data_IF_826395812012
#
_entry.id   IF_826395812012
#
_cell.length_a   1.000
_cell.length_b   1.000
_cell.length_c   1.000
_cell.angle_alpha   90.00
_cell.angle_beta   90.00
_cell.angle_gamma   90.00
#
_symmetry.space_group_name_H-M   'P 1'
#
loop_
_entity.id
_entity.type
_entity.pdbx_description
1 polymer ?
#
# COMPACT_ATOMS: atom_id res chain seq x y z
N UNK A 1 -15.62 11.74 13.60
CA UNK A 1 -16.10 11.65 12.00
C UNK A 1 -15.13 11.54 11.14
N UNK A 2 -14.86 10.41 10.51
CA UNK A 2 -13.42 11.28 8.86
C UNK A 2 -13.64 12.01 8.30
N UNK A 3 -12.36 12.64 8.24
CA UNK A 3 -12.02 14.19 8.07
C UNK A 3 -10.63 13.85 6.31
N UNK A 4 -9.80 12.88 6.93
CA UNK A 4 -9.16 12.43 5.93
C UNK A 4 -8.83 10.72 5.92
N UNK A 5 -8.64 10.70 4.62
CA UNK A 5 -8.42 9.13 3.84
C UNK A 5 -6.67 9.07 3.43
N UNK A 6 -6.37 8.05 4.29
CA UNK A 6 -4.79 7.66 3.58
C UNK A 6 -4.97 6.56 3.51
N UNK A 7 -4.02 6.34 1.85
CA UNK A 7 -3.99 4.76 1.60
C UNK A 7 -2.48 4.45 1.23
N UNK A 8 -2.14 3.22 1.76
CA UNK A 8 -0.92 2.43 0.90
C UNK A 8 -0.72 2.43 -0.39
N UNK A 9 0.52 1.89 -0.63
CA UNK A 9 0.66 1.66 -2.27
C UNK A 9 0.50 0.57 -2.85
N UNK A 10 1.46 -0.67 -2.46
CA UNK A 10 1.70 -1.81 -2.93
C UNK A 10 -0.08 -2.77 -2.75
N UNK A 11 -0.69 -3.02 -3.69
CA UNK A 11 -1.26 -4.08 -3.43
C UNK A 11 -2.85 -3.38 -2.84
N UNK A 12 -2.92 -1.80 -2.80
CA UNK A 12 -3.95 -0.66 -2.46
C UNK A 12 -4.69 0.00 -3.58
N UNK A 13 -3.30 0.66 -4.10
CA UNK A 13 -3.26 1.59 -5.38
C UNK A 13 -2.68 1.01 -6.71
N UNK A 14 -1.49 0.15 -6.39
CA UNK A 14 -0.33 -0.55 -7.74
C UNK A 14 -1.03 -1.98 -7.47
N UNK A 15 -1.36 -2.81 -8.36
CA UNK A 15 -1.25 -4.36 -8.56
C UNK A 15 0.41 -4.32 -9.20
N UNK A 16 0.84 -4.86 -8.29
CA UNK A 16 2.12 -5.43 -8.16
C UNK A 16 2.14 -7.27 -9.19
N UNK A 17 1.47 -7.28 -9.98
CA UNK A 17 1.02 -8.53 -10.77
C UNK A 17 2.42 -8.13 -11.86
N UNK A 18 2.64 -7.44 -12.07
CA UNK A 18 3.97 -7.15 -13.25
C UNK A 18 4.83 -6.97 -12.61
N UNK A 19 4.92 -6.52 -11.61
CA UNK A 19 6.31 -6.68 -10.37
C UNK A 19 6.94 -8.02 -10.00
N UNK A 20 6.18 -8.46 -9.67
CA UNK A 20 6.03 -10.23 -9.13
C UNK A 20 7.03 -10.86 -10.72
N UNK A 21 5.77 -10.72 -11.68
CA UNK A 21 5.93 -11.21 -12.84
C UNK A 21 7.68 -11.41 -13.40
N UNK A 22 8.01 -9.81 -13.74
CA UNK A 22 9.29 -9.42 -13.74
C UNK A 22 10.60 -10.46 -12.52
N UNK A 23 9.96 -10.45 -11.36
CA UNK A 23 10.90 -11.08 -10.37
C UNK A 23 11.10 -12.74 -11.21
N UNK A 24 9.84 -13.13 -11.21
CA UNK A 24 9.36 -14.55 -11.53
C UNK A 24 10.72 -14.93 -13.04
N UNK A 25 10.72 -14.22 -13.85
CA UNK A 25 11.30 -14.07 -15.15
C UNK A 25 12.95 -14.23 -14.97
N UNK A 26 12.87 -12.72 -13.91
CA UNK A 26 14.71 -12.57 -13.55
C UNK A 26 15.16 -13.77 -12.77
N UNK A 27 14.35 -14.39 -12.10
CA UNK A 27 14.88 -15.42 -11.32
C UNK A 27 14.90 -17.21 -12.57
N UNK A 28 14.23 -17.04 -13.43
CA UNK A 28 14.31 -18.12 -14.24
C UNK A 28 13.38 -19.25 -13.60
N UNK A 29 12.08 -18.54 -12.80
CA UNK A 29 10.77 -19.88 -12.50
C UNK A 29 9.81 -19.38 -13.16
N UNK A 30 8.40 -20.16 -12.87
CA UNK A 30 7.46 -20.06 -13.10
C UNK A 30 6.79 -18.75 -12.63
N UNK A 31 5.79 -17.81 -13.13
CA UNK A 31 5.05 -16.97 -12.56
C UNK A 31 4.24 -17.42 -11.54
N UNK A 32 3.50 -18.66 -11.89
CA UNK A 32 2.96 -19.58 -10.89
C UNK A 32 3.70 -20.11 -10.07
N UNK A 33 5.15 -20.16 -9.99
CA UNK A 33 6.15 -21.05 -9.11
C UNK A 33 5.78 -19.75 -7.80
N UNK A 34 6.13 -18.69 -8.48
CA UNK A 34 6.37 -17.53 -7.84
C UNK A 34 5.59 -16.71 -6.78
N UNK A 35 4.22 -16.50 -7.66
CA UNK A 35 3.38 -15.89 -7.06
C UNK A 35 2.88 -17.27 -6.03
N UNK A 36 3.23 -18.59 -6.18
CA UNK A 36 2.65 -19.52 -5.09
C UNK A 36 3.83 -19.40 -3.83
N UNK A 37 4.95 -19.45 -3.85
CA UNK A 37 5.49 -19.08 -2.54
C UNK A 37 5.66 -17.85 -1.97
N UNK A 38 5.02 -16.54 -2.77
CA UNK A 38 4.51 -15.23 -2.03
C UNK A 38 3.78 -15.57 -1.09
N UNK A 39 2.92 -15.94 -1.80
CA UNK A 39 1.44 -16.33 -1.16
C UNK A 39 2.13 -16.84 0.05
N UNK A 40 2.48 -18.26 -0.03
CA UNK A 40 2.85 -19.15 1.12
C UNK A 40 3.77 -18.22 1.91
N UNK A 41 3.95 -16.94 1.66
CA UNK A 41 5.24 -15.84 2.62
C UNK A 41 3.57 -15.30 3.87
N UNK A 42 2.68 -14.77 2.28
CA UNK A 42 2.09 -14.07 3.46
C UNK A 42 1.00 -15.34 4.17
N UNK A 43 0.77 -16.02 3.68
CA UNK A 43 -0.22 -17.10 4.80
C UNK A 43 0.74 -17.55 6.10
N UNK A 44 1.81 -17.46 6.10
CA UNK A 44 2.34 -17.84 7.28
C UNK A 44 3.05 -16.69 8.00
N UNK A 45 2.77 -15.51 7.49
CA UNK A 45 3.55 -14.47 8.65
C UNK A 45 4.69 -14.11 8.22
N UNK A 46 5.30 -14.83 7.10
CA UNK A 46 6.84 -14.29 7.00
C UNK A 46 6.87 -13.12 5.80
N UNK A 47 8.11 -12.24 5.81
CA UNK A 47 8.54 -11.64 4.65
C UNK A 47 8.38 -11.96 3.55
N UNK A 48 8.08 -10.90 2.71
CA UNK A 48 7.93 -11.65 1.15
C UNK A 48 9.52 -11.69 0.96
N UNK A 49 10.74 -11.35 1.13
CA UNK A 49 11.54 -11.56 1.04
C UNK A 49 12.19 -12.97 1.22
N UNK A 50 11.39 -13.84 2.28
CA UNK A 50 11.97 -14.86 2.59
C UNK A 50 11.51 -15.90 1.45
N UNK A 51 10.48 -15.55 0.00
CA UNK A 51 10.20 -16.17 -1.15
C UNK A 51 11.55 -15.96 -2.01
N UNK A 52 12.55 -15.18 -2.32
CA UNK A 52 13.54 -15.46 -2.79
C UNK A 52 14.59 -16.54 -2.27
N UNK A 53 14.58 -16.62 -1.09
CA UNK A 53 15.64 -17.39 0.20
C UNK A 53 14.73 -18.73 -0.89
N UNK A 54 13.27 -19.00 -0.80
CA UNK A 54 13.20 -20.26 -1.06
C UNK A 54 13.54 -20.57 -2.45
N UNK A 55 13.17 -19.72 -3.28
CA UNK A 55 13.29 -20.32 -5.04
C UNK A 55 14.46 -19.93 -5.06
N UNK A 56 15.59 -19.23 -4.01
CA UNK A 56 16.77 -19.17 -4.74
C UNK A 56 17.54 -19.03 -3.81
N UNK A 57 17.99 -19.83 -3.17
CA UNK A 57 18.66 -20.05 -1.75
C UNK A 57 20.21 -19.11 -1.63
N UNK A 58 20.64 -18.39 -0.77
CA UNK A 58 21.92 -17.81 -0.63
C UNK A 58 22.11 -16.43 -2.01
N UNK A 59 20.80 -16.05 -2.64
CA UNK A 59 20.44 -14.86 -3.17
C UNK A 59 20.62 -13.41 -2.65
N UNK A 60 21.84 -13.17 -3.01
CA UNK A 60 21.96 -11.62 -2.62
C UNK A 60 20.68 -10.93 -3.85
N UNK A 61 19.21 -10.50 -3.04
CA UNK A 61 18.38 -9.87 -3.58
C UNK A 61 19.01 -8.22 -3.94
N UNK A 62 19.86 -7.61 -3.07
CA UNK A 62 20.14 -6.24 -3.13
C UNK A 62 21.29 -5.85 -4.40
N UNK A 63 22.20 -7.02 -4.07
CA UNK A 63 23.33 -7.26 -5.45
C UNK A 63 22.55 -7.45 -6.56
N UNK A 64 21.53 -8.26 -6.75
CA UNK A 64 20.79 -8.57 -7.77
C UNK A 64 19.64 -7.37 -8.52
N UNK A 65 19.26 -6.32 -8.02
CA UNK A 65 18.35 -5.57 -7.95
C UNK A 65 19.34 -4.65 -8.12
N UNK A 66 20.64 -4.13 -8.00
CA UNK A 66 22.11 -3.18 -8.59
C UNK A 66 22.34 -3.69 -9.93
N UNK A 67 22.49 -5.11 -10.22
CA UNK A 67 23.09 -5.50 -11.46
C UNK A 67 21.63 -5.49 -12.51
N UNK A 68 20.65 -5.55 -11.79
CA UNK A 68 19.58 -5.78 -12.93
C UNK A 68 19.52 -4.03 -13.38
N UNK A 69 20.04 -2.86 -12.63
CA UNK A 69 19.54 -1.55 -13.02
C UNK A 69 20.56 -0.99 -14.22
N UNK A 70 21.75 -1.80 -14.04
CA UNK A 70 22.78 -1.54 -14.84
C UNK A 70 22.71 -2.26 -16.07
N UNK A 71 21.80 -3.57 -16.38
CA UNK A 71 21.69 -4.48 -17.50
C UNK A 71 20.54 -3.60 -17.91
N UNK A 72 19.29 -2.71 -17.21
CA UNK A 72 18.14 -2.06 -18.17
C UNK A 72 18.16 -1.01 -16.94
N UNK A 73 18.27 -0.19 -17.58
CA UNK A 73 18.52 1.39 -16.49
C UNK A 73 17.32 2.18 -16.96
N UNK A 74 16.66 1.41 -18.25
CA UNK A 74 14.96 2.40 -18.37
C UNK A 74 13.98 1.60 -18.27
N UNK A 75 14.45 0.80 -17.88
CA UNK A 75 12.99 -0.43 -17.41
C UNK A 75 12.62 -0.33 -16.19
N UNK A 76 11.35 -0.91 -15.79
CA UNK A 76 10.48 -0.54 -14.81
C UNK A 76 11.18 -1.68 -13.85
N UNK A 77 11.85 -3.13 -13.90
CA UNK A 77 12.75 -3.67 -13.20
C UNK A 77 11.69 -4.23 -11.83
N UNK A 78 12.25 -3.80 -10.84
CA UNK A 78 11.20 -3.62 -9.14
C UNK A 78 10.05 -2.70 -9.40
N UNK A 79 9.88 -1.75 -9.76
CA UNK A 79 9.46 -0.22 -10.03
C UNK A 79 8.23 -0.40 -10.25
N UNK A 80 7.35 0.65 -10.79
CA UNK A 80 5.94 0.56 -11.44
C UNK A 80 5.77 1.88 -12.15
N UNK A 81 4.52 1.58 -12.55
CA UNK A 81 4.16 3.28 -13.66
C UNK A 81 2.62 3.25 -13.41
N UNK A 82 2.39 3.73 -13.90
CA UNK A 82 0.75 4.09 -14.03
C UNK A 82 -0.35 3.02 -14.89
N UNK A 83 0.35 2.31 -15.87
CA UNK A 83 -0.66 1.05 -15.92
C UNK A 83 -0.46 -0.03 -14.63
N UNK A 84 0.43 0.30 -14.16
CA UNK A 84 0.14 -0.57 -12.62
C UNK A 84 -0.89 0.07 -12.01
N UNK A 85 -2.08 0.76 -11.90
CA UNK A 85 -2.67 1.53 -11.55
C UNK A 85 -4.19 0.47 -11.21
N UNK A 86 -4.71 -0.11 -10.15
CA UNK A 86 -6.13 -0.62 -10.28
C UNK A 86 -6.92 0.09 -11.02
N UNK A 87 -7.87 -0.06 -11.90
CA UNK A 87 -8.85 0.36 -12.55
C UNK A 87 -9.78 1.19 -11.58
N UNK A 88 -10.17 1.06 -10.23
CA UNK A 88 -10.96 1.76 -9.57
C UNK A 88 -10.35 2.88 -9.20
N UNK A 89 -9.05 2.87 -8.77
CA UNK A 89 -8.18 4.06 -8.06
C UNK A 89 -8.14 5.62 -8.25
N UNK A 90 -8.37 5.70 -9.76
CA UNK A 90 -8.45 7.09 -10.24
C UNK A 90 -10.05 7.53 -9.74
N UNK A 91 -10.99 7.22 -10.10
CA UNK A 91 -11.91 7.57 -9.68
C UNK A 91 -12.97 7.47 -8.30
N UNK A 92 -12.30 6.84 -7.36
CA UNK A 92 -12.17 6.67 -6.37
C UNK A 92 -11.58 7.27 -5.11
N UNK A 93 -10.34 7.71 -6.05
CA UNK A 93 -9.91 8.97 -5.02
C UNK A 93 -10.52 10.71 -5.83
N UNK A 94 -10.72 10.34 -7.46
CA UNK A 94 -11.50 11.74 -7.39
C UNK A 94 -12.83 12.40 -6.73
N UNK A 95 -13.83 10.98 -6.46
CA UNK A 95 -14.84 11.07 -5.65
C UNK A 95 -14.70 11.26 -4.25
N UNK A 96 -13.80 10.68 -3.59
CA UNK A 96 -13.33 10.78 -2.22
C UNK A 96 -12.87 12.81 -1.84
N UNK A 97 -12.01 13.31 -3.00
CA UNK A 97 -12.21 14.17 -3.22
C UNK A 97 -13.26 15.30 -3.37
N UNK A 98 -13.49 15.15 -3.72
CA UNK A 98 -14.98 15.50 -4.58
C UNK A 98 -16.23 16.45 -3.21
N UNK A 99 -15.72 14.30 -2.48
CA UNK A 99 -17.41 14.93 -1.06
C UNK A 99 -16.64 15.56 -0.04
N UNK A 100 -15.38 16.45 -0.39
CA UNK A 100 -14.55 17.01 0.41
C UNK A 100 -13.70 16.39 2.05
N UNK A 101 -13.30 15.48 1.50
CA UNK A 101 -12.21 14.61 2.40
C UNK A 101 -10.78 14.79 1.59
N UNK A 102 -9.74 15.26 2.49
CA UNK A 102 -8.56 15.26 2.40
C UNK A 102 -8.00 13.83 2.15
N UNK A 103 -7.17 13.77 0.89
CA UNK A 103 -6.88 12.43 0.32
C UNK A 103 -5.29 12.59 0.13
N UNK A 104 -4.62 11.50 0.89
CA UNK A 104 -3.71 11.40 0.85
C UNK A 104 -2.85 10.25 1.02
N UNK A 105 -1.68 9.78 -0.24
CA UNK A 105 -0.57 8.31 0.04
C UNK A 105 0.45 8.32 0.34
N UNK A 106 0.37 7.52 1.18
CA UNK A 106 1.82 7.19 2.56
C UNK A 106 1.76 5.61 2.70
N UNK A 107 3.01 5.15 1.88
CA UNK A 107 3.34 3.93 2.06
C UNK A 107 4.78 3.72 2.32
N UNK A 108 4.77 2.03 2.54
CA UNK A 108 6.53 1.43 2.38
C UNK A 108 7.19 1.52 1.19
N UNK A 109 7.81 2.57 0.78
CA UNK A 109 8.45 2.98 -0.85
C UNK A 109 9.43 3.46 -0.55
N UNK A 110 10.28 3.13 -1.92
CA UNK A 110 11.59 3.62 -1.42
C UNK A 110 11.18 4.93 -2.33
N UNK A 111 12.55 6.17 -2.20
CA UNK A 111 12.64 7.56 -2.79
C UNK A 111 12.26 7.45 -4.17
N UNK A 112 12.60 6.14 -4.97
CA UNK A 112 12.60 6.36 -6.60
C UNK A 112 11.49 6.40 -6.81
N UNK A 113 10.03 5.76 -5.91
CA UNK A 113 8.57 5.83 -5.92
C UNK A 113 7.95 6.99 -5.90
N UNK A 114 8.68 7.77 -5.19
CA UNK A 114 7.99 9.64 -5.17
C UNK A 114 7.58 9.80 -6.83
N UNK A 115 8.48 9.93 -7.34
CA UNK A 115 8.93 10.72 -8.50
C UNK A 115 7.52 9.63 -9.93
N UNK A 116 7.98 8.68 -9.52
CA UNK A 116 7.02 7.83 -10.17
C UNK A 116 5.28 7.79 -9.75
N UNK A 117 5.00 8.02 -8.70
CA UNK A 117 3.46 8.76 -8.36
C UNK A 117 3.56 9.37 -8.13
N UNK A 118 4.25 10.94 -8.32
CA UNK A 118 3.69 11.90 -8.74
C UNK A 118 3.50 11.84 -10.29
N UNK A 119 4.36 11.54 -11.00
CA UNK A 119 3.84 11.33 -12.69
C UNK A 119 2.49 10.82 -12.71
N UNK A 120 2.01 9.85 -11.83
CA UNK A 120 0.74 9.61 -12.38
C UNK A 120 -0.28 10.31 -12.29
N UNK A 121 -0.26 11.69 -11.65
CA UNK A 121 -0.95 12.80 -11.68
C UNK A 121 -2.47 12.23 -11.01
N UNK A 122 -2.16 11.37 -10.00
CA UNK A 122 -3.42 10.91 -9.03
C UNK A 122 -3.99 12.30 -8.43
N UNK A 123 -5.38 12.15 -8.11
CA UNK A 123 -6.22 12.92 -7.31
C UNK A 123 -6.42 13.08 -5.80
N UNK A 124 -5.01 13.49 -5.68
CA UNK A 124 -4.61 13.15 -4.09
C UNK A 124 -3.98 14.91 -3.78
N UNK A 125 -3.99 15.17 -2.46
CA UNK A 125 -3.67 16.50 -2.04
C UNK A 125 -2.10 16.50 -1.45
N UNK A 126 -1.77 15.11 -1.26
CA UNK A 126 0.04 14.78 -0.90
C UNK A 126 -0.02 13.19 -1.13
N UNK A 127 0.89 13.30 -1.34
CA UNK A 127 1.98 11.47 -1.43
C UNK A 127 3.24 11.70 -0.72
N UNK A 128 3.31 10.53 0.25
CA UNK A 128 4.89 10.31 0.84
C UNK A 128 5.21 9.10 0.78
N UNK A 129 6.56 8.83 0.88
CA UNK A 129 7.15 7.36 1.38
C UNK A 129 8.05 7.40 2.30
N UNK A 130 8.09 6.16 2.92
CA UNK A 130 8.40 5.67 3.64
C UNK A 130 10.00 6.41 3.94
N UNK A 131 11.13 5.87 2.84
CA UNK A 131 12.11 6.58 3.04
C UNK A 131 12.23 7.83 2.84
N UNK A 132 11.74 8.62 1.86
CA UNK A 132 11.00 10.10 2.29
C UNK A 132 11.39 10.76 3.95
N UNK A 133 10.60 9.69 4.69
CA UNK A 133 10.35 10.09 6.60
C UNK A 133 11.63 9.38 6.90
N UNK A 134 12.20 8.78 6.65
CA UNK A 134 13.19 7.80 7.45
C UNK A 134 12.56 6.67 8.07
N UNK A 135 11.23 6.95 8.49
CA UNK A 135 10.07 6.00 9.34
C UNK A 135 9.30 4.78 7.95
N UNK A 136 9.25 3.83 8.80
CA UNK A 136 8.40 2.79 7.81
C UNK A 136 7.39 2.32 8.75
N UNK A 137 6.04 1.57 8.51
CA UNK A 137 5.40 0.69 8.72
C UNK A 137 5.65 -0.57 9.24
N UNK A 138 5.64 -1.65 10.14
CA UNK A 138 4.79 -0.64 10.85
C UNK A 138 5.03 -0.07 11.98
N UNK A 139 6.24 0.84 12.10
CA UNK A 139 6.51 1.27 13.31
C UNK A 139 5.45 2.59 13.72
N UNK A 140 5.14 2.56 15.10
CA UNK A 140 4.37 3.56 15.51
C UNK A 140 4.83 5.14 14.69
N UNK A 141 6.06 5.48 14.71
CA UNK A 141 6.02 6.81 14.48
C UNK A 141 5.91 6.75 13.14
N UNK A 142 5.65 5.69 12.27
CA UNK A 142 4.82 6.20 10.87
C UNK A 142 3.86 6.84 10.62
N UNK A 143 2.67 6.10 11.55
CA UNK A 143 1.64 6.44 12.12
C UNK A 143 1.24 7.99 12.74
N UNK A 144 1.95 8.07 13.45
CA UNK A 144 2.15 9.59 14.11
C UNK A 144 2.77 10.58 13.33
N UNK A 145 3.32 10.31 12.37
CA UNK A 145 3.73 11.33 10.93
C UNK A 145 2.47 11.31 10.03
N UNK A 146 1.94 10.28 9.48
CA UNK A 146 1.07 10.36 9.20
C UNK A 146 -0.22 11.60 9.65
N UNK A 147 -0.49 11.37 11.01
CA UNK A 147 -1.31 12.64 11.52
C UNK A 147 -0.83 14.16 11.75
N UNK A 148 0.47 14.00 11.62
CA UNK A 148 1.37 15.48 11.67
C UNK A 148 1.14 15.94 10.12
N UNK A 149 1.27 15.08 8.93
CA UNK A 149 0.94 15.77 7.83
C UNK A 149 0.00 15.92 7.62
N UNK A 150 -1.68 15.21 7.88
CA UNK A 150 -2.78 15.28 7.53
C UNK A 150 -3.44 16.55 8.39
N UNK A 151 -2.51 17.20 9.80
CA UNK A 151 -3.44 17.87 10.38
C UNK A 151 -4.41 17.55 10.72
N UNK A 152 -4.49 16.15 11.30
CA UNK A 152 -5.70 15.95 11.77
C UNK A 152 -5.62 15.01 12.91
N UNK A 153 -6.70 14.55 13.98
CA UNK A 153 -6.63 13.83 15.18
C UNK A 153 -6.48 12.83 14.81
N UNK A 154 -5.91 11.03 14.87
CA UNK A 154 -6.10 10.12 14.72
C UNK A 154 -7.24 9.77 14.24
N UNK A 155 -8.37 9.74 14.93
CA UNK A 155 -9.62 9.44 14.91
C UNK A 155 -10.52 9.94 13.69
N UNK A 156 -10.20 11.01 13.57
CA UNK A 156 -10.60 11.29 12.34
C UNK A 156 -9.77 11.10 10.72
N UNK A 157 -8.75 10.05 10.99
CA UNK A 157 -8.25 9.65 9.61
C UNK A 157 -8.24 8.22 9.42
N UNK A 158 -9.05 7.99 8.30
CA UNK A 158 -8.87 6.55 7.92
C UNK A 158 -7.89 6.33 6.73
N UNK A 159 -7.03 5.39 7.77
CA UNK A 159 -5.62 4.26 7.39
C UNK A 159 -6.34 3.34 6.17
N UNK A 160 -6.07 2.85 4.57
CA UNK A 160 -6.65 2.24 3.55
C UNK A 160 -5.35 1.59 3.37
N UNK A 161 -5.65 -0.06 3.38
CA UNK A 161 -3.98 -1.00 3.46
C UNK A 161 -4.84 -2.26 3.42
N UNK A 162 -4.16 -3.29 2.60
CA UNK A 162 -3.96 -4.41 2.15
C UNK A 162 -3.96 -5.50 3.67
N UNK A 163 -2.71 -5.36 4.22
CA UNK A 163 -1.83 -5.70 5.23
C UNK A 163 -2.46 -5.52 6.21
N UNK A 164 -3.01 -6.39 7.52
CA UNK A 164 -3.46 -6.54 8.52
C UNK A 164 -2.25 -6.04 9.65
N UNK A 165 -1.27 -7.11 9.42
CA UNK A 165 0.08 -6.61 10.12
C UNK A 165 1.00 -5.88 10.23
N UNK A 166 1.03 -5.33 8.71
CA UNK A 166 1.75 -3.87 8.65
C UNK A 166 1.00 -2.85 8.34
N UNK A 167 -0.36 -2.69 7.86
CA UNK A 167 -1.31 -1.55 7.42
C UNK A 167 -1.95 -1.26 8.71
N UNK A 168 -3.13 -1.76 8.42
CA UNK A 168 -4.29 -1.39 9.42
C UNK A 168 -4.07 -1.66 11.39
N UNK A 169 -3.89 -3.25 11.35
CA UNK A 169 -3.82 -3.15 12.94
C UNK A 169 -2.32 -2.29 13.34
N UNK A 170 -1.76 -1.83 13.23
CA UNK A 170 -0.70 -0.57 13.43
C UNK A 170 -1.56 0.71 13.32
N UNK A 171 -2.24 0.98 12.36
CA UNK A 171 -2.87 2.32 11.97
C UNK A 171 -4.23 2.15 13.46
N UNK A 172 -4.78 1.42 13.81
CA UNK A 172 -5.70 1.08 14.63
C UNK A 172 -4.90 1.17 16.06
N UNK A 173 -4.05 0.95 16.29
CA UNK A 173 -2.91 0.59 17.85
C UNK A 173 -2.48 2.75 18.05
N UNK A 174 -2.58 3.36 16.55
CA UNK A 174 -1.97 4.88 16.49
C UNK A 174 -3.48 5.51 16.72
N UNK A 175 -4.78 5.00 16.81
CA UNK A 175 -5.62 5.35 16.88
C UNK A 175 -6.72 6.07 15.75
N UNK A 176 -5.90 5.47 14.63
CA UNK A 176 -6.62 5.71 13.55
C UNK A 176 -8.05 5.30 13.26
N UNK A 177 -8.86 5.30 12.47
CA UNK A 177 -10.46 4.57 11.65
C UNK A 177 -9.33 3.92 10.67
N UNK A 178 -9.66 2.51 10.45
CA UNK A 178 -8.96 1.61 9.69
C UNK A 178 -10.09 0.50 8.47
N UNK A 179 -9.44 0.48 7.64
CA UNK A 179 -10.21 -0.47 6.52
C UNK A 179 -8.95 -0.96 5.34
N UNK A 180 -9.51 -2.15 5.65
CA UNK A 180 -8.69 -3.64 5.31
C UNK A 180 -9.13 -3.80 3.62
N UNK A 181 -8.66 -3.54 3.00
CA UNK A 181 -8.93 -4.16 1.47
C UNK A 181 -8.62 -5.37 0.96
N UNK A 182 -9.31 -6.10 0.29
CA UNK A 182 -9.23 -6.96 -0.12
C UNK A 182 -8.81 -7.30 -1.44
N UNK A 183 -7.58 -6.86 -1.37
CA UNK A 183 -6.78 -7.11 -2.53
C UNK A 183 -5.39 -7.51 -2.61
N UNK A 184 -5.14 -8.04 -3.95
CA UNK A 184 -3.47 -9.00 -4.11
C UNK A 184 -3.80 -10.33 -2.76
N UNK A 185 -2.40 -10.69 -2.76
CA UNK A 185 -2.42 -12.12 -1.35
C UNK A 185 -2.77 -12.13 -0.62
N UNK A 186 -2.20 -11.30 0.44
CA UNK A 186 -2.29 -10.34 1.88
C UNK A 186 -3.74 -10.12 2.08
N UNK A 187 -4.11 -9.24 1.44
CA UNK A 187 -5.91 -8.48 1.45
C UNK A 187 -6.95 -9.84 1.94
N UNK A 188 -6.83 -10.63 0.69
CA UNK A 188 -7.40 -11.82 1.05
C UNK A 188 -7.10 -12.78 2.03
N UNK A 189 -6.00 -13.50 2.08
CA UNK A 189 -5.60 -13.86 3.24
C UNK A 189 -5.09 -13.39 4.77
N UNK A 190 -5.52 -12.67 4.69
CA UNK A 190 -5.57 -11.56 5.95
C UNK A 190 -7.04 -11.17 5.95
N UNK A 191 -7.99 -10.81 5.55
CA UNK A 191 -9.16 -10.73 5.73
C UNK A 191 -9.82 -11.95 6.60
N UNK A 192 -9.72 -13.47 6.13
CA UNK A 192 -10.09 -14.38 6.53
C UNK A 192 -9.60 -14.67 7.77
N UNK A 193 -8.71 -13.98 8.70
CA UNK A 193 -8.06 -13.95 10.21
C UNK A 193 -9.13 -13.21 10.79
N UNK A 194 -9.22 -13.86 12.25
CA UNK A 194 -10.28 -13.29 13.36
C UNK A 194 -9.79 -11.99 13.31
N UNK A 195 -8.36 -11.88 13.58
CA UNK A 195 -7.98 -10.60 13.61
C UNK A 195 -8.36 -9.47 12.56
N UNK A 196 -9.30 -9.98 11.72
CA UNK A 196 -9.73 -8.85 10.79
C UNK A 196 -10.92 -8.62 11.64
N UNK A 197 -11.31 -8.84 12.28
CA UNK A 197 -12.62 -8.22 13.09
C UNK A 197 -12.46 -7.22 13.79
N UNK A 198 -10.75 -7.12 14.03
CA UNK A 198 -10.80 -5.63 14.54
C UNK A 198 -10.85 -4.66 13.49
N UNK A 199 -11.06 -4.50 12.10
CA UNK A 199 -11.06 -3.61 11.46
C UNK A 199 -12.46 -2.64 11.39
N UNK A 200 -12.31 -1.03 11.40
CA UNK A 200 -13.58 0.00 11.28
C UNK A 200 -14.56 -1.20 10.29
N UNK A 201 -14.01 -1.01 8.65
CA UNK A 201 -14.25 -1.82 7.56
C UNK A 201 -13.18 -2.93 6.93
N UNK A 202 -14.04 -3.74 6.01
CA UNK A 202 -13.57 -4.21 5.24
C UNK A 202 -14.24 -4.58 4.13
N UNK A 203 -12.89 -4.08 2.80
CA UNK A 203 -14.01 -4.01 0.97
C UNK A 203 -13.04 -4.49 0.47
N UNK A 204 -13.90 -4.34 -0.60
CA UNK A 204 -13.42 -5.56 -1.93
C UNK A 204 -13.01 -4.53 -3.34
N UNK A 205 -13.30 -3.38 -2.85
CA UNK A 205 -12.91 -1.92 -3.52
C UNK A 205 -13.21 -0.47 -3.21
N UNK A 206 -12.09 0.20 -3.10
CA UNK A 206 -11.64 1.61 -3.24
C UNK A 206 -13.40 2.27 -3.28
N UNK A 207 -13.77 1.91 -4.26
CA UNK A 207 -15.27 2.67 -4.91
C UNK A 207 -16.48 2.68 -3.41
N UNK A 208 -16.33 2.12 -2.38
CA UNK A 208 -17.18 1.07 -1.55
C UNK A 208 -16.90 2.56 -0.34
N UNK A 209 -15.58 2.90 -0.94
CA UNK A 209 -15.42 4.30 0.87
C UNK A 209 -15.88 5.13 0.74
N UNK A 210 -16.87 5.66 -0.65
CA UNK A 210 -17.91 7.05 -0.69
C UNK A 210 -18.81 6.19 0.33
N UNK A 211 -19.83 5.30 0.15
CA UNK A 211 -20.99 4.76 0.12
C UNK A 211 -20.72 4.56 1.83
N UNK A 212 -19.78 4.33 2.05
CA UNK A 212 -19.35 4.04 3.72
C UNK A 212 -19.33 4.91 4.68
N UNK A 213 -18.26 6.42 3.90
CA UNK A 213 -18.08 7.52 4.57
C UNK A 213 -19.19 8.46 4.86
N UNK A 214 -19.93 8.90 3.71
CA UNK A 214 -20.95 9.97 3.45
C UNK A 214 -19.80 10.77 3.22
N UNK A 215 -20.67 12.35 3.81
CA UNK A 215 -19.60 13.72 3.03
C UNK A 215 -19.17 13.87 4.85
N UNK A 216 -17.96 14.31 4.70
CA UNK A 216 -17.29 14.79 6.31
C UNK A 216 -18.05 16.37 6.59
N UNK A 217 -17.99 16.40 7.84
CA UNK A 217 -18.53 17.79 8.36
C UNK A 217 -17.62 19.01 7.58
N UNK A 218 -18.31 20.37 7.85
CA UNK A 218 -17.80 21.42 7.57
C UNK A 218 -16.48 21.34 8.60
N UNK A 219 -15.50 21.04 8.95
CA UNK A 219 -14.20 21.56 9.42
C UNK A 219 -14.35 23.18 9.73
N UNK A 220 -14.63 23.83 10.87
CA UNK A 220 -14.42 24.78 11.72
C UNK A 220 -12.98 25.35 11.69
N UNK A 221 -12.73 26.40 10.39
CA UNK A 221 -11.44 27.16 10.83
C UNK A 221 -10.99 26.76 12.17
N UNK A 222 -9.54 26.60 12.96
CA UNK A 222 -9.31 26.87 14.15
C UNK A 222 -8.49 28.52 13.68
#
# INVERSE_FOLDING_TARGET
>A
MIQAVVFDVGETLIDETRIWSRWADRLGVTRLTFMGVLGGMAALDRSHRDAFEVLRPGLDVEAEIRAWRLEDPDGLRENFNAEDLYPDVRDSLAELRKSGYQVIVAGNQPVQAYDALVAMDLPVDAIYTSDGWGLAKPAPGFFAKVAEVSGRRPEEILYVGDRLDNDVLPAGRAGMRTALLRRGPWGFLHADRPDAAACDYVIDGLGELVGLLGSPSPSTPV
#
